data_IF_390983651950
#
_entry.id   IF_390983651950
#
_cell.length_a   1.000
_cell.length_b   1.000
_cell.length_c   1.000
_cell.angle_alpha   90.00
_cell.angle_beta   90.00
_cell.angle_gamma   90.00
#
_symmetry.space_group_name_H-M   'P 1'
#
loop_
_entity.id
_entity.type
_entity.pdbx_description
1 polymer ?
#
# COMPACT_ATOMS: atom_id res chain seq x y z
N UNK A 1 3.48 -1.22 -14.96
CA UNK A 1 4.27 -1.57 -14.03
C UNK A 1 3.30 -2.27 -13.08
N UNK A 2 3.26 -3.88 -12.77
CA UNK A 2 2.38 -4.20 -11.34
C UNK A 2 2.62 -4.36 -10.70
N UNK A 3 1.80 -4.07 -9.30
CA UNK A 3 2.26 -4.56 -8.01
C UNK A 3 2.31 -5.73 -7.57
N UNK A 4 3.37 -6.77 -7.89
CA UNK A 4 3.18 -7.97 -7.83
C UNK A 4 4.05 -8.25 -6.38
N UNK A 5 4.35 -9.27 -5.73
CA UNK A 5 5.49 -10.19 -5.06
C UNK A 5 5.21 -11.14 -5.09
N UNK A 6 6.47 -12.11 -4.78
CA UNK A 6 6.36 -13.64 -4.86
C UNK A 6 6.75 -13.93 -3.42
N UNK A 7 5.45 -14.83 -2.65
CA UNK A 7 5.53 -15.18 -1.26
C UNK A 7 4.81 -16.76 -1.39
N UNK A 8 5.69 -17.80 -0.92
CA UNK A 8 4.74 -19.00 -0.60
C UNK A 8 4.76 -20.09 -2.05
N UNK A 9 5.66 -19.46 -2.67
CA UNK A 9 5.25 -20.41 -3.93
C UNK A 9 3.94 -19.87 -5.13
N UNK A 10 3.81 -18.84 -4.36
CA UNK A 10 2.79 -17.87 -5.65
C UNK A 10 2.89 -16.58 -5.64
N UNK A 11 2.73 -16.00 -6.53
CA UNK A 11 2.47 -14.81 -7.03
C UNK A 11 1.48 -13.70 -6.54
N UNK A 12 1.43 -12.36 -5.70
CA UNK A 12 0.59 -11.92 -5.10
C UNK A 12 0.74 -10.70 -6.53
N UNK A 13 -0.99 -10.23 -6.83
CA UNK A 13 -0.84 -9.27 -7.55
C UNK A 13 -1.91 -8.07 -6.69
N UNK A 14 -1.45 -6.95 -6.21
CA UNK A 14 -2.20 -5.74 -5.15
C UNK A 14 -3.31 -5.45 -6.48
N UNK A 15 -4.26 -4.77 -6.23
CA UNK A 15 -5.52 -3.94 -6.88
C UNK A 15 -6.33 -3.39 -5.99
N UNK A 16 -6.77 -2.49 -5.85
CA UNK A 16 -7.53 -1.58 -5.42
C UNK A 16 -9.14 -1.80 -6.28
N UNK A 17 -10.29 -2.05 -5.92
CA UNK A 17 -11.68 -1.78 -6.43
C UNK A 17 -12.87 -1.62 -5.30
N UNK A 18 -13.89 -1.28 -5.97
CA UNK A 18 -14.84 -0.98 -5.55
C UNK A 18 -14.92 -1.80 -4.62
N UNK A 19 -15.09 -3.54 -5.10
CA UNK A 19 -15.20 -4.47 -4.10
C UNK A 19 -14.12 -4.42 -3.14
N UNK A 20 -13.34 -4.61 -3.19
CA UNK A 20 -12.20 -4.12 -2.31
C UNK A 20 -12.42 -2.85 -1.43
N UNK A 21 -12.49 -2.19 -1.79
CA UNK A 21 -13.03 -0.96 -1.07
C UNK A 21 -14.69 -1.46 0.20
N UNK A 22 -15.33 -1.94 -0.27
CA UNK A 22 -16.41 -2.24 0.37
C UNK A 22 -16.07 -3.39 1.34
N UNK A 23 -15.08 -4.61 1.08
CA UNK A 23 -14.64 -5.38 1.80
C UNK A 23 -14.06 -4.69 2.88
N UNK A 24 -13.17 -3.90 2.78
CA UNK A 24 -12.48 -3.39 3.58
C UNK A 24 -13.42 -2.62 5.29
N UNK A 25 -14.38 -1.47 4.06
CA UNK A 25 -15.24 -0.73 4.70
C UNK A 25 -16.04 -1.53 5.92
N UNK A 26 -16.36 -2.74 5.30
CA UNK A 26 -17.21 -3.92 6.06
C UNK A 26 -16.21 -4.07 7.57
N UNK A 27 -15.37 -4.64 7.21
CA UNK A 27 -14.16 -4.91 8.39
C UNK A 27 -13.66 -3.92 9.28
N UNK A 28 -12.80 -3.08 8.50
CA UNK A 28 -12.18 -1.74 9.38
C UNK A 28 -13.30 -0.49 9.52
N UNK A 29 -14.08 -0.55 8.94
CA UNK A 29 -15.48 0.95 9.17
C UNK A 29 -14.51 1.26 7.81
N UNK A 30 -14.29 2.93 8.23
CA UNK A 30 -14.26 4.12 7.40
C UNK A 30 -12.98 4.16 6.54
N UNK A 31 -13.09 3.97 5.08
CA UNK A 31 -11.78 4.17 4.29
C UNK A 31 -10.87 5.33 4.64
N UNK A 32 -11.54 6.52 4.45
CA UNK A 32 -11.10 7.88 4.86
C UNK A 32 -10.58 7.52 6.28
N UNK A 33 -10.91 7.10 7.34
CA UNK A 33 -10.58 7.38 8.82
C UNK A 33 -9.01 6.14 8.88
N UNK A 34 -8.86 5.01 7.73
CA UNK A 34 -7.95 4.10 7.87
C UNK A 34 -7.21 5.26 6.98
N UNK A 35 -7.26 5.63 5.97
CA UNK A 35 -5.96 6.58 5.52
C UNK A 35 -5.44 7.47 6.35
N UNK A 36 -6.42 8.08 6.85
CA UNK A 36 -5.91 8.86 7.85
C UNK A 36 -4.86 8.37 9.31
N UNK A 37 -4.95 7.16 9.78
CA UNK A 37 -3.98 6.27 10.51
C UNK A 37 -2.63 5.87 9.62
N UNK A 38 -3.00 5.46 8.54
CA UNK A 38 -2.32 5.25 7.62
C UNK A 38 -0.84 6.30 7.25
N UNK A 39 -1.75 7.39 7.11
CA UNK A 39 -0.82 9.17 6.88
C UNK A 39 -0.33 9.21 8.23
N UNK A 40 -0.49 8.97 9.40
CA UNK A 40 -0.12 9.25 11.00
C UNK A 40 0.58 8.28 11.45
N UNK A 41 0.46 7.18 10.69
CA UNK A 41 1.41 5.72 11.17
C UNK A 41 0.77 5.74 12.17
N UNK A 42 0.12 5.50 12.47
CA UNK A 42 -0.69 5.00 13.61
C UNK A 42 -1.97 3.83 13.14
N UNK A 43 -2.24 3.44 11.78
CA UNK A 43 -3.18 2.37 11.47
C UNK A 43 -2.45 0.69 12.15
N UNK A 44 -2.99 -0.26 13.42
CA UNK A 44 -2.12 -1.30 13.70
C UNK A 44 -2.29 -2.20 12.60
N UNK A 45 -0.90 -3.03 12.77
CA UNK A 45 -0.91 -4.30 11.61
C UNK A 45 -1.91 -5.28 11.15
N UNK A 46 -3.23 -5.34 12.06
CA UNK A 46 -4.13 -5.89 11.85
C UNK A 46 -4.88 -5.37 10.53
N UNK A 47 -5.31 -4.14 10.85
CA UNK A 47 -6.07 -3.43 9.82
C UNK A 47 -4.81 -3.14 8.28
N UNK A 48 -3.97 -3.35 8.27
CA UNK A 48 -3.01 -3.08 7.34
C UNK A 48 -2.98 -4.64 6.54
N UNK A 49 -3.16 -5.23 7.25
CA UNK A 49 -3.42 -6.79 6.80
C UNK A 49 -4.70 -7.38 5.74
N UNK A 50 -5.72 -6.78 6.85
CA UNK A 50 -6.84 -6.65 5.84
C UNK A 50 -6.60 -6.32 5.23
N UNK A 51 -6.23 -4.90 4.87
CA UNK A 51 -5.83 -4.03 3.23
C UNK A 51 -5.38 -4.94 2.51
N UNK A 52 -4.50 -5.74 2.71
CA UNK A 52 -3.33 -6.36 2.04
C UNK A 52 -4.35 -7.46 1.27
N UNK A 53 -4.79 -8.40 2.20
CA UNK A 53 -5.60 -9.48 2.13
C UNK A 53 -6.51 -8.88 0.94
N UNK A 54 -7.58 -7.71 1.13
CA UNK A 54 -8.28 -7.06 0.49
C UNK A 54 -7.99 -7.06 -1.41
N UNK A 55 -6.84 -6.62 -0.89
CA UNK A 55 -6.23 -6.04 -2.26
C UNK A 55 -5.56 -6.63 -3.21
N UNK A 56 -4.48 -8.03 -2.86
CA UNK A 56 -4.37 -9.50 -3.28
C UNK A 56 -5.75 -10.01 -3.73
N UNK A 57 -7.13 -10.19 -2.70
CA UNK A 57 -8.01 -11.05 -3.43
C UNK A 57 -8.22 -10.00 -5.00
N UNK A 58 -8.23 -8.83 -4.60
CA UNK A 58 -8.58 -7.80 -6.02
C UNK A 58 -7.89 -8.60 -7.17
N UNK A 59 -6.79 -8.10 -6.79
CA UNK A 59 -5.34 -8.87 -7.71
C UNK A 59 -5.63 -10.57 -8.15
N UNK A 60 -5.85 -11.07 -7.87
CA UNK A 60 -6.48 -12.32 -8.19
C UNK A 60 -7.74 -12.27 -9.17
N UNK A 61 -8.95 -11.71 -8.38
CA UNK A 61 -9.85 -11.82 -8.92
C UNK A 61 -9.81 -11.07 -10.80
N UNK A 62 -9.20 -9.70 -11.07
CA UNK A 62 -8.17 -9.23 -12.21
C UNK A 62 -8.04 -10.50 -12.80
N UNK A 63 -7.07 -11.46 -12.78
CA UNK A 63 -6.45 -12.19 -13.97
C UNK A 63 -7.28 -13.56 -13.56
N UNK A 64 -8.52 -13.45 -12.93
CA UNK A 64 -9.76 -14.77 -13.38
C UNK A 64 -8.84 -15.58 -12.42
N UNK A 65 -8.48 -15.62 -11.47
CA UNK A 65 -8.03 -16.49 -10.26
C UNK A 65 -9.25 -16.31 -8.79
N UNK A 66 -10.21 -17.35 -8.79
CA UNK A 66 -11.73 -16.98 -8.03
C UNK A 66 -11.27 -17.30 -6.84
N UNK A 67 -10.10 -18.03 -6.11
CA UNK A 67 -9.26 -17.90 -4.67
C UNK A 67 -9.35 -17.09 -4.24
N UNK A 68 -9.87 -17.10 -2.77
CA UNK A 68 -9.51 -15.48 -1.91
C UNK A 68 -7.88 -15.80 -1.04
N UNK A 69 -7.41 -14.47 -1.01
CA UNK A 69 -6.29 -14.07 -0.23
C UNK A 69 -6.46 -13.69 0.98
N UNK A 70 -6.74 -14.94 1.97
CA UNK A 70 -7.32 -14.80 3.30
C UNK A 70 -6.15 -13.58 4.20
N UNK A 71 -6.52 -13.24 5.45
CA UNK A 71 -5.58 -12.20 6.39
C UNK A 71 -4.69 -13.34 6.77
N UNK A 72 -5.44 -14.81 7.76
CA UNK A 72 -4.57 -16.00 7.77
C UNK A 72 -3.55 -16.40 6.72
N UNK A 73 -4.34 -16.30 5.39
CA UNK A 73 -3.25 -17.39 4.35
C UNK A 73 -1.96 -15.87 4.66
N UNK A 74 -2.01 -14.53 4.52
CA UNK A 74 -0.85 -13.55 4.84
C UNK A 74 0.23 -13.93 6.13
N UNK A 75 -0.62 -14.32 7.34
CA UNK A 75 -0.17 -14.09 8.82
C UNK A 75 0.58 -15.54 8.87
N UNK A 76 0.09 -16.56 8.04
CA UNK A 76 0.83 -17.81 7.97
C UNK A 76 1.68 -18.25 7.59
N UNK A 77 1.88 -17.32 5.79
CA UNK A 77 2.66 -17.77 4.43
C UNK A 77 3.73 -16.59 4.95
N UNK A 78 3.86 -15.75 5.36
CA UNK A 78 4.74 -14.55 4.88
C UNK A 78 5.45 -14.27 6.09
N UNK A 79 6.81 -13.94 5.93
CA UNK A 79 7.42 -13.39 6.94
C UNK A 79 7.63 -11.70 7.09
N UNK A 80 7.56 -11.00 8.74
CA UNK A 80 7.42 -9.72 8.85
C UNK A 80 8.19 -9.15 7.99
N UNK A 81 9.35 -9.36 6.92
CA UNK A 81 9.83 -8.24 6.03
C UNK A 81 8.89 -8.41 5.18
N UNK A 82 8.03 -9.54 4.19
CA UNK A 82 7.53 -10.15 3.37
C UNK A 82 5.77 -9.27 4.04
N UNK A 83 5.68 -9.55 4.95
CA UNK A 83 4.10 -8.01 5.43
C UNK A 83 4.53 -7.12 5.00
N UNK A 84 5.61 -5.97 5.52
CA UNK A 84 5.81 -4.99 5.34
C UNK A 84 5.93 -4.64 4.09
N UNK A 85 6.33 -5.67 2.70
CA UNK A 85 6.50 -5.37 1.03
C UNK A 85 4.60 -5.54 1.12
N UNK A 86 4.39 -6.73 1.64
CA UNK A 86 2.62 -6.69 1.24
C UNK A 86 2.17 -5.22 1.66
N UNK A 87 1.91 -5.13 2.50
CA UNK A 87 1.42 -3.46 3.29
C UNK A 87 1.62 -2.01 2.25
N UNK A 88 3.12 -2.27 1.98
CA UNK A 88 3.39 -0.93 1.24
C UNK A 88 3.05 -1.22 -0.36
N UNK A 89 2.84 -2.37 -0.91
CA UNK A 89 2.22 -2.71 -2.50
C UNK A 89 0.53 -2.55 -1.94
N UNK A 90 -0.15 -3.08 -0.84
CA UNK A 90 -1.73 -2.56 -0.50
C UNK A 90 -2.10 -1.50 -0.72
N UNK A 91 -1.10 -0.41 -0.22
CA UNK A 91 -0.93 0.98 0.20
C UNK A 91 -0.51 1.83 -1.05
N UNK A 92 0.12 0.87 -1.92
CA UNK A 92 0.16 2.01 -2.90
C UNK A 92 -0.73 1.55 -4.44
N UNK A 93 -1.52 0.27 -4.29
CA UNK A 93 -2.80 -0.18 -5.12
C UNK A 93 -3.53 0.57 -4.57
N UNK A 94 -4.13 0.79 -3.39
CA UNK A 94 -5.24 1.98 -2.83
C UNK A 94 -5.07 3.17 -3.61
N UNK A 95 -4.02 3.66 -3.46
CA UNK A 95 -3.43 5.31 -4.28
C UNK A 95 -3.79 5.37 -5.39
N UNK A 96 -3.42 4.73 -5.94
CA UNK A 96 -3.72 4.20 -7.47
C UNK A 96 -4.74 4.09 -7.89
N UNK A 97 -5.72 3.10 -7.27
CA UNK A 97 -7.44 2.90 -7.18
C UNK A 97 -8.22 4.76 -7.25
N UNK A 98 -7.68 4.82 -6.21
CA UNK A 98 -8.27 6.63 -6.07
C UNK A 98 -7.74 7.47 -6.86
N UNK A 99 -6.84 7.17 -8.12
CA UNK A 99 -7.09 8.18 -8.26
C UNK A 99 -6.92 8.11 -9.69
N UNK A 100 -7.42 6.63 -10.47
CA UNK A 100 -7.59 5.95 -11.57
C UNK A 100 -8.61 7.38 -12.42
N UNK A 101 -9.17 7.42 -11.81
CA UNK A 101 -10.51 8.30 -12.82
C UNK A 101 -10.03 9.56 -12.99
N UNK A 102 -9.25 10.59 -12.35
CA UNK A 102 -8.46 11.17 -12.19
C UNK A 102 -7.98 11.19 -13.78
N UNK A 103 -6.94 10.47 -13.93
CA UNK A 103 -5.89 10.42 -14.54
C UNK A 103 -6.23 10.13 -16.17
N UNK A 104 -7.04 8.84 -16.40
CA UNK A 104 -7.50 8.98 -17.77
C UNK A 104 -6.47 7.82 -18.20
N UNK A 105 -5.34 7.56 -17.62
CA UNK A 105 -4.56 7.43 -18.56
C UNK A 105 -4.33 5.82 -18.23
N UNK A 106 -3.20 4.81 -18.92
CA UNK A 106 -3.36 3.42 -18.56
C UNK A 106 -2.79 3.46 -17.41
N UNK A 107 -2.82 2.12 -17.16
CA UNK A 107 -2.13 1.45 -15.54
C UNK A 107 -1.22 1.88 -15.71
N UNK A 108 0.09 1.88 -16.34
CA UNK A 108 0.92 1.78 -16.27
C UNK A 108 1.65 3.15 -15.62
N UNK A 109 1.38 4.17 -16.78
CA UNK A 109 1.07 5.76 -16.75
C UNK A 109 1.37 6.19 -15.70
N UNK A 110 -0.07 5.54 -14.63
CA UNK A 110 -0.88 5.93 -13.56
C UNK A 110 0.11 5.33 -12.30
N UNK A 111 0.54 4.33 -12.52
CA UNK A 111 1.17 3.51 -11.33
C UNK A 111 2.75 4.53 -11.36
N UNK A 112 3.66 4.91 -12.59
CA UNK A 112 5.12 5.46 -12.79
C UNK A 112 4.74 6.92 -11.39
N UNK A 113 3.39 7.38 -12.62
CA UNK A 113 3.45 8.54 -11.45
C UNK A 113 3.05 8.85 -10.20
N UNK A 114 2.43 7.69 -9.91
CA UNK A 114 2.00 7.47 -8.08
C UNK A 114 3.45 7.05 -7.33
N UNK A 115 4.26 6.35 -7.83
CA UNK A 115 5.33 5.58 -7.17
C UNK A 115 6.19 6.87 -7.37
N UNK A 116 6.38 7.82 -8.60
CA UNK A 116 7.68 8.86 -7.99
C UNK A 116 7.07 9.72 -7.16
N UNK A 117 5.45 10.42 -6.90
CA UNK A 117 5.03 10.94 -6.16
C UNK A 117 5.77 10.51 -4.49
N UNK A 118 5.17 8.96 -4.46
CA UNK A 118 5.85 8.31 -3.21
C UNK A 118 7.02 8.48 -3.05
N UNK A 119 7.73 8.15 -3.57
CA UNK A 119 9.33 8.09 -3.88
C UNK A 119 9.86 9.88 -3.04
N UNK A 120 9.07 11.06 -3.73
CA UNK A 120 9.60 12.15 -3.44
C UNK A 120 9.41 12.54 -1.82
N UNK A 121 7.63 12.22 -1.72
CA UNK A 121 7.66 12.50 -0.03
C UNK A 121 8.50 11.43 0.67
N UNK A 122 8.89 10.32 0.51
CA UNK A 122 9.76 9.27 0.85
C UNK A 122 11.29 10.24 1.46
N UNK A 123 11.69 11.74 0.41
CA UNK A 123 13.14 11.56 0.47
C UNK A 123 12.81 12.76 1.23
N UNK A 124 11.87 13.55 1.08
CA UNK A 124 11.61 14.96 1.89
C UNK A 124 11.37 14.34 3.47
N UNK A 125 10.62 13.37 3.70
CA UNK A 125 10.71 13.34 5.38
C UNK A 125 12.17 12.86 5.62
N UNK A 126 12.71 12.30 4.85
CA UNK A 126 14.51 12.00 5.21
C UNK A 126 15.13 12.88 5.33
N UNK A 127 14.93 14.40 4.46
CA UNK A 127 15.41 15.90 4.32
C UNK A 127 14.96 15.70 5.73
N UNK A 128 13.62 16.05 6.20
CA UNK A 128 13.50 16.54 7.13
C UNK A 128 13.58 16.22 8.77
N UNK A 129 13.90 14.47 8.69
CA UNK A 129 13.54 13.46 10.22
C UNK A 129 15.23 13.98 10.60
N UNK A 130 16.14 13.67 10.25
CA UNK A 130 17.48 14.08 10.67
C UNK A 130 17.43 15.39 11.28
N UNK A 131 16.61 16.52 10.63
CA UNK A 131 17.16 17.70 11.03
C UNK A 131 16.66 18.14 12.51
N UNK A 132 15.91 16.99 13.17
CA UNK A 132 15.85 17.06 14.31
C UNK A 132 17.43 17.38 14.92
N UNK A 133 18.27 16.64 14.16
CA UNK A 133 19.28 17.00 15.19
C UNK A 133 20.40 17.22 14.24
N UNK A 134 20.61 17.34 13.58
CA UNK A 134 21.49 18.44 13.03
C UNK A 134 21.06 19.17 12.12
N UNK A 135 21.13 18.65 12.55
CA UNK A 135 20.91 19.41 11.89
C UNK A 135 21.15 20.50 12.67
N UNK A 136 21.21 19.81 12.54
CA UNK A 136 21.77 20.43 11.94
C UNK A 136 22.43 21.09 12.36
N UNK A 137 22.69 20.98 12.13
CA UNK A 137 23.17 21.45 11.28
C UNK A 137 23.25 21.69 11.04
N UNK A 138 23.37 21.58 10.68
CA UNK A 138 23.44 22.30 10.22
C UNK A 138 23.55 22.91 9.74
N UNK A 139 23.39 22.83 9.76
CA UNK A 139 23.60 23.41 9.88
C UNK A 139 23.65 24.14 9.51
N UNK A 140 23.70 23.90 9.94
CA UNK A 140 24.59 24.38 9.40
C UNK A 140 24.95 24.71 9.00
N UNK A 141 24.82 25.00 9.36
CA UNK A 141 25.47 25.70 9.01
C UNK A 141 25.80 25.86 8.49
N UNK A 142 25.70 25.25 8.79
CA UNK A 142 26.31 26.37 8.14
C UNK A 142 25.92 26.31 7.56
#
# INVERSE_FOLDING_TARGET
MALTMKAGGRELLFRFTVRAWVEIEEKLGSLNRLLERIDSDDAPLTALITLSAATATAGNRYRGITERVTEDDLIDNLSPMQIKMANRMAKTALTIGMRREEAEQDDDEVIDVVLEELRQEELKKKEEAPSASAADSASATD
#
